data_IF_474109200021
#
_entry.id   IF_474109200021
#
_cell.length_a   1.000
_cell.length_b   1.000
_cell.length_c   1.000
_cell.angle_alpha   90.00
_cell.angle_beta   90.00
_cell.angle_gamma   90.00
#
_symmetry.space_group_name_H-M   'P 1'
#
loop_
_entity.id
_entity.type
_entity.pdbx_description
1 polymer ?
#
# COMPACT_ATOMS: atom_id res chain seq x y z
N UNK A 1 -13.37 4.61 18.13
CA UNK A 1 -11.85 4.52 18.28
C UNK A 1 -11.32 4.60 17.25
N UNK A 2 -10.23 5.04 16.85
CA UNK A 2 -9.07 5.08 15.63
C UNK A 2 -7.91 3.80 15.53
N UNK A 3 -8.50 3.18 14.09
CA UNK A 3 -7.20 1.92 13.96
C UNK A 3 -6.57 2.45 12.68
N UNK A 4 -5.33 2.14 12.80
CA UNK A 4 -4.34 2.30 11.43
C UNK A 4 -4.04 0.91 11.66
N UNK A 5 -3.77 0.02 10.15
CA UNK A 5 -3.12 -1.12 9.79
C UNK A 5 -1.65 -0.81 9.10
N UNK A 6 -1.10 -0.70 9.71
CA UNK A 6 0.69 -0.62 8.92
C UNK A 6 1.90 -1.75 9.17
N UNK A 7 2.64 -1.78 8.75
CA UNK A 7 3.77 -2.82 8.68
C UNK A 7 5.22 -2.20 7.56
N UNK A 8 5.53 -2.84 6.86
CA UNK A 8 6.99 -2.49 5.68
C UNK A 8 6.23 -1.03 5.38
N UNK A 9 5.34 -0.23 4.44
CA UNK A 9 5.48 1.21 4.43
C UNK A 9 5.08 2.22 5.20
N UNK A 10 4.74 1.97 6.77
CA UNK A 10 5.26 2.76 7.60
C UNK A 10 5.63 2.12 8.68
N UNK A 11 6.68 1.74 9.02
CA UNK A 11 7.24 0.43 10.17
C UNK A 11 7.62 2.03 11.35
N UNK A 12 7.07 3.06 11.28
CA UNK A 12 7.56 3.77 12.81
C UNK A 12 5.94 4.44 12.94
N UNK A 13 5.08 3.33 12.25
CA UNK A 13 3.65 4.66 12.50
C UNK A 13 2.94 4.04 13.93
N UNK A 14 3.22 3.25 14.62
CA UNK A 14 3.25 3.52 16.34
C UNK A 14 4.00 5.02 16.68
N UNK A 15 4.63 5.62 16.48
CA UNK A 15 5.89 6.38 16.78
C UNK A 15 4.89 7.95 16.10
N UNK A 16 4.56 7.85 14.97
CA UNK A 16 3.56 8.64 14.63
C UNK A 16 2.36 9.22 14.38
N UNK A 17 1.76 7.93 15.08
CA UNK A 17 0.52 7.94 15.22
C UNK A 17 -0.46 9.14 15.76
N UNK A 18 -0.03 9.42 16.96
CA UNK A 18 0.24 10.09 18.50
C UNK A 18 -0.93 9.50 19.30
N UNK A 19 -1.53 10.58 20.15
CA UNK A 19 -2.61 9.81 21.01
C UNK A 19 -4.13 9.37 20.32
N UNK A 20 -4.86 7.98 21.23
CA UNK A 20 -6.13 8.26 20.71
C UNK A 20 -6.30 7.38 19.40
N UNK A 21 -5.16 6.91 18.55
CA UNK A 21 -4.67 5.88 17.28
C UNK A 21 -4.07 4.98 17.89
N UNK A 22 -5.13 3.60 17.31
CA UNK A 22 -4.35 2.14 17.69
C UNK A 22 -3.70 1.88 16.61
N UNK A 23 -2.46 1.58 16.19
CA UNK A 23 -1.81 1.20 15.31
C UNK A 23 -1.58 -0.21 15.15
N UNK A 24 -1.44 -1.60 14.76
CA UNK A 24 -2.36 -2.62 14.14
C UNK A 24 -1.22 -3.40 13.66
N UNK A 25 -0.90 -4.42 13.07
CA UNK A 25 -0.02 -5.27 12.06
C UNK A 25 -0.70 -5.38 10.81
N UNK A 26 0.08 -5.46 9.69
CA UNK A 26 -0.86 -5.16 8.44
C UNK A 26 -2.22 -6.19 8.59
N UNK A 27 -2.89 -5.76 8.00
CA UNK A 27 -4.31 -6.11 8.21
C UNK A 27 -4.83 -7.57 7.20
N UNK A 28 -5.22 -8.82 8.38
CA UNK A 28 -5.67 -10.06 7.08
C UNK A 28 -6.97 -10.14 7.07
N UNK A 29 -7.79 -11.08 6.54
CA UNK A 29 -9.05 -11.83 6.60
C UNK A 29 -9.61 -11.67 7.87
N UNK A 30 -10.26 -10.66 8.60
CA UNK A 30 -11.12 -10.70 9.55
C UNK A 30 -10.41 -9.58 10.92
N UNK A 31 -9.47 -8.79 10.72
CA UNK A 31 -8.79 -7.83 11.24
C UNK A 31 -10.02 -6.40 11.11
N UNK A 32 -10.53 -6.51 9.83
CA UNK A 32 -11.50 -5.25 9.80
C UNK A 32 -12.37 -5.71 10.22
N UNK A 33 -13.06 -6.73 10.47
CA UNK A 33 -14.49 -6.92 11.24
C UNK A 33 -13.89 -7.04 12.71
N UNK A 34 -13.09 -7.66 13.39
CA UNK A 34 -12.76 -7.66 14.38
C UNK A 34 -12.65 -6.27 14.88
N UNK A 35 -12.00 -5.07 14.28
CA UNK A 35 -11.62 -3.84 14.56
C UNK A 35 -12.96 -3.17 15.24
N UNK A 36 -14.30 -3.41 13.93
CA UNK A 36 -15.28 -2.85 13.84
C UNK A 36 -16.22 -2.98 15.01
N UNK A 37 -16.04 -4.35 15.53
CA UNK A 37 -16.60 -5.43 16.63
C UNK A 37 -16.07 -4.39 17.92
N UNK A 38 -15.30 -4.52 18.04
CA UNK A 38 -14.28 -3.12 18.84
C UNK A 38 -14.53 -1.86 19.17
N UNK A 39 -15.42 -1.33 18.45
CA UNK A 39 -15.94 0.02 18.07
C UNK A 39 -14.90 0.60 17.36
N UNK A 40 -14.72 0.20 16.35
CA UNK A 40 -13.76 0.84 15.49
C UNK A 40 -14.45 2.55 14.64
N UNK A 41 -14.71 3.69 14.63
CA UNK A 41 -15.23 4.24 13.71
C UNK A 41 -14.49 5.34 12.45
N UNK A 42 -12.66 4.57 12.72
CA UNK A 42 -11.89 5.35 11.90
C UNK A 42 -10.96 4.19 11.59
N UNK A 43 -10.37 3.45 10.49
CA UNK A 43 -9.89 2.44 9.89
C UNK A 43 -8.88 3.04 8.68
N UNK A 44 -7.40 3.21 8.88
CA UNK A 44 -6.68 3.57 8.05
C UNK A 44 -6.26 2.07 7.69
N UNK A 45 -6.67 1.63 6.21
CA UNK A 45 -5.33 0.22 5.65
C UNK A 45 -4.55 1.04 5.16
N UNK A 46 -3.42 0.45 5.46
CA UNK A 46 -2.06 0.70 4.37
C UNK A 46 -1.93 -0.40 4.01
N UNK A 47 -0.86 -1.68 5.13
CA UNK A 47 -0.39 -2.77 4.70
C UNK A 47 -1.32 -4.22 4.87
N UNK A 48 -1.27 -5.05 4.39
CA UNK A 48 -2.24 -6.09 4.30
C UNK A 48 -1.22 -7.37 4.19
N UNK A 49 -1.45 -8.42 5.11
CA UNK A 49 -0.70 -9.63 4.83
C UNK A 49 -1.53 -10.09 3.66
N UNK A 50 -0.15 -10.86 2.69
CA UNK A 50 0.03 -11.62 1.06
C UNK A 50 0.78 -12.33 1.33
N UNK A 51 -0.06 -13.64 0.58
CA UNK A 51 0.85 -14.95 0.56
C UNK A 51 0.89 -16.25 2.04
N UNK A 52 1.25 -15.29 2.93
CA UNK A 52 1.23 -15.97 4.11
C UNK A 52 -0.02 -16.16 4.92
N UNK A 53 -1.34 -15.44 4.57
CA UNK A 53 -2.54 -15.16 4.93
C UNK A 53 -3.66 -14.87 3.62
N UNK A 54 -4.94 -15.15 4.15
CA UNK A 54 -5.90 -14.53 3.30
C UNK A 54 -5.69 -12.62 3.29
N UNK A 55 -5.30 -12.48 2.22
CA UNK A 55 -6.02 -10.85 2.42
C UNK A 55 -7.30 -10.21 3.15
N UNK A 56 -7.68 -8.80 3.28
CA UNK A 56 -8.76 -8.46 3.50
C UNK A 56 -9.29 -8.69 2.68
N UNK A 57 -10.95 -8.84 3.05
CA UNK A 57 -11.83 -9.27 2.12
C UNK A 57 -12.47 -7.82 1.87
N UNK A 58 -13.05 -7.47 0.70
CA UNK A 58 -13.90 -6.49 0.10
C UNK A 58 -14.80 -6.03 1.33
N UNK A 59 -15.08 -7.68 1.40
CA UNK A 59 -16.61 -7.65 2.58
C UNK A 59 -16.51 -7.11 3.64
N UNK A 60 -15.55 -7.51 4.41
CA UNK A 60 -14.94 -6.71 5.60
C UNK A 60 -15.17 -5.09 5.70
N UNK A 61 -14.59 -4.74 4.47
CA UNK A 61 -14.63 -3.07 4.22
C UNK A 61 -15.68 -2.74 3.72
N UNK A 62 -17.01 -3.08 3.23
CA UNK A 62 -17.97 -3.11 2.73
C UNK A 62 -19.32 -2.87 4.43
N UNK A 63 -18.81 -3.88 5.33
CA UNK A 63 -19.51 -3.87 6.29
C UNK A 63 -19.11 -2.92 7.73
N UNK A 64 -18.10 -2.54 7.18
CA UNK A 64 -17.52 -1.31 8.22
C UNK A 64 -18.30 -0.28 7.78
N UNK A 65 -17.93 -0.27 6.22
CA UNK A 65 -18.69 1.40 5.45
C UNK A 65 -20.29 1.16 6.04
N UNK A 66 -20.96 -0.03 5.89
CA UNK A 66 -22.13 0.17 6.68
C UNK A 66 -23.18 0.33 7.78
N UNK A 67 -21.68 0.17 8.65
CA UNK A 67 -22.34 0.49 10.19
C UNK A 67 -21.73 2.05 10.21
N UNK A 68 -21.34 2.74 9.16
CA UNK A 68 -20.88 4.49 9.07
C UNK A 68 -19.51 4.18 9.95
N UNK A 69 -18.67 2.88 9.78
CA UNK A 69 -17.21 3.59 10.07
C UNK A 69 -16.36 4.06 8.70
N UNK A 70 -16.05 5.22 9.16
CA UNK A 70 -14.91 6.08 7.87
C UNK A 70 -13.70 4.93 7.87
N UNK A 71 -13.74 4.16 6.56
CA UNK A 71 -12.47 3.34 6.13
C UNK A 71 -11.64 4.55 5.09
N UNK A 72 -10.81 4.50 5.26
CA UNK A 72 -9.45 5.32 4.49
C UNK A 72 -7.99 3.66 3.85
N UNK A 73 -8.03 4.00 2.58
CA UNK A 73 -6.65 3.29 1.89
C UNK A 73 -5.76 4.10 1.24
N UNK A 74 -4.17 3.62 1.68
CA UNK A 74 -3.58 3.69 0.59
C UNK A 74 -1.88 3.09 0.77
N UNK A 75 -1.10 3.39 -0.01
CA UNK A 75 0.23 3.08 -0.19
C UNK A 75 0.59 1.67 -0.45
N UNK A 76 -0.25 0.62 -0.33
CA UNK A 76 0.07 -0.56 -0.59
C UNK A 76 -1.17 -1.20 -0.35
N UNK A 77 -1.89 -2.85 -0.04
CA UNK A 77 -2.67 -3.47 -0.10
C UNK A 77 -3.63 -2.61 0.03
N UNK A 78 -3.93 -1.46 1.60
CA UNK A 78 -4.69 -0.61 1.28
C UNK A 78 -5.28 0.39 0.52
N UNK A 79 -4.14 0.56 -0.98
CA UNK A 79 -4.76 1.59 -1.78
C UNK A 79 -5.27 0.46 -2.85
N UNK A 80 -5.17 -0.53 -3.20
CA UNK A 80 -6.22 -1.55 -3.96
C UNK A 80 -7.44 -1.82 -3.26
N UNK A 81 -7.81 -1.95 -2.01
CA UNK A 81 -8.81 -1.65 -1.79
C UNK A 81 -10.22 -0.73 -1.80
N UNK A 82 -9.16 0.14 -1.36
CA UNK A 82 -9.67 1.33 -1.52
C UNK A 82 -10.03 1.72 -2.90
N UNK A 83 -9.35 1.48 -4.13
CA UNK A 83 -10.03 1.67 -5.70
C UNK A 83 -10.96 0.87 -5.74
N UNK A 84 -11.00 -0.38 -5.33
CA UNK A 84 -12.54 -1.67 -5.57
C UNK A 84 -13.18 -0.99 -4.78
N UNK A 85 -13.18 -0.28 -3.42
CA UNK A 85 -14.45 -0.11 -1.92
C UNK A 85 -14.68 1.08 -2.72
N UNK A 86 -14.05 2.44 -3.49
CA UNK A 86 -14.48 3.29 -4.00
C UNK A 86 -15.93 3.93 -4.28
N UNK A 87 -16.29 3.21 -5.11
CA UNK A 87 -17.84 3.37 -5.57
C UNK A 87 -18.84 3.50 -4.36
N UNK A 88 -18.25 2.32 -3.65
CA UNK A 88 -18.93 2.44 -1.97
C UNK A 88 -19.18 3.05 -0.99
N UNK A 89 -17.89 3.83 -0.94
CA UNK A 89 -18.11 4.73 -0.23
C UNK A 89 -16.43 4.83 0.78
N UNK A 90 -15.40 4.16 -0.05
CA UNK A 90 -14.22 3.45 1.13
C UNK A 90 -13.32 5.08 0.59
N UNK A 91 -12.56 5.42 0.90
CA UNK A 91 -11.60 6.90 0.43
C UNK A 91 -10.40 6.49 0.49
N UNK A 92 -10.02 6.93 -0.89
CA UNK A 92 -8.71 6.20 -1.14
C UNK A 92 -7.84 7.53 -1.13
N UNK A 93 -6.45 7.29 -0.33
CA UNK A 93 -5.24 8.72 -0.50
C UNK A 93 -4.10 8.23 -1.44
N UNK A 94 -3.49 9.32 -1.66
CA UNK A 94 -2.21 9.23 -2.45
C UNK A 94 -2.28 8.41 -4.06
N UNK A 95 -0.66 8.80 -4.46
CA UNK A 95 -0.50 8.05 -6.19
C UNK A 95 -1.17 6.81 -5.93
N UNK A 96 -0.69 6.13 -5.42
CA UNK A 96 -0.89 4.37 -5.63
C UNK A 96 -2.01 4.02 -5.25
N UNK A 97 -3.34 4.56 -4.64
CA UNK A 97 -4.75 4.30 -4.76
C UNK A 97 -4.90 5.27 -6.34
N UNK A 98 -4.95 6.49 -6.24
CA UNK A 98 -5.46 7.14 -7.89
C UNK A 98 -4.59 5.82 -8.72
N UNK A 99 -4.31 5.71 -8.97
CA UNK A 99 -3.21 4.57 -10.14
C UNK A 99 -3.85 3.46 -10.26
N UNK A 100 -4.78 2.86 -8.82
CA UNK A 100 -5.05 1.80 -9.06
C UNK A 100 -6.57 2.47 -9.76
N UNK A 101 -6.92 3.36 -8.91
CA UNK A 101 -8.71 3.45 -9.54
C UNK A 101 -8.75 4.28 -10.88
N UNK A 102 -7.80 4.59 -11.71
CA UNK A 102 -7.69 4.96 -13.39
C UNK A 102 -7.02 3.58 -14.05
N UNK A 103 -6.92 2.48 -13.23
CA UNK A 103 -6.29 1.51 -14.04
C UNK A 103 -5.12 1.57 -14.71
N UNK A 104 -3.89 2.50 -14.27
CA UNK A 104 -2.90 2.77 -14.60
C UNK A 104 -2.11 1.28 -13.57
N UNK A 105 -2.53 0.95 -12.76
CA UNK A 105 -2.06 -0.06 -12.27
C UNK A 105 -3.16 -0.78 -12.02
N UNK A 106 -2.45 -2.59 -12.03
CA UNK A 106 -3.86 -3.60 -12.57
C UNK A 106 -3.05 -3.89 -11.91
N UNK A 107 -2.14 -5.04 -11.14
CA UNK A 107 -1.96 -5.92 -10.51
C UNK A 107 -1.55 -5.99 -9.32
N UNK A 108 -1.67 -6.49 -8.63
CA UNK A 108 -1.82 -6.56 -7.27
C UNK A 108 -0.41 -6.33 -6.75
N UNK A 109 0.51 -7.38 -7.75
CA UNK A 109 2.26 -7.46 -7.59
C UNK A 109 2.80 -6.37 -7.54
N UNK A 110 2.17 -5.19 -8.22
CA UNK A 110 2.92 -3.82 -8.17
C UNK A 110 3.29 -2.84 -6.73
N UNK A 111 2.51 -3.81 -5.79
CA UNK A 111 2.73 -2.89 -4.53
C UNK A 111 3.28 -3.82 -3.60
N UNK A 112 3.68 -5.09 -4.07
CA UNK A 112 4.24 -6.34 -3.60
C UNK A 112 5.21 -6.29 -3.13
N UNK A 113 6.40 -6.70 -2.16
CA UNK A 113 7.53 -6.44 -1.47
C UNK A 113 8.09 -7.95 -0.33
N UNK A 114 9.48 -8.14 -0.80
CA UNK A 114 9.78 -9.04 0.14
C UNK A 114 10.25 -7.91 0.97
N UNK A 115 9.72 -8.60 2.68
CA UNK A 115 10.39 -7.49 3.83
C UNK A 115 11.00 -8.44 5.17
N UNK A 116 11.89 -7.80 5.83
CA UNK A 116 12.49 -8.69 6.73
C UNK A 116 11.44 -8.62 7.77
N UNK A 117 11.19 -10.04 9.00
CA UNK A 117 10.26 -9.91 9.74
C UNK A 117 10.29 -8.68 10.71
N UNK A 118 8.51 -8.34 11.06
CA UNK A 118 8.72 -6.99 11.81
C UNK A 118 9.65 -6.83 13.00
N UNK A 119 10.14 -8.13 14.10
CA UNK A 119 11.08 -8.50 15.14
C UNK A 119 12.38 -7.42 14.34
N UNK A 120 12.47 -7.00 12.92
CA UNK A 120 13.65 -7.07 12.75
C UNK A 120 13.39 -5.68 11.79
N UNK A 121 12.50 -4.94 12.32
CA UNK A 121 11.74 -3.40 11.72
C UNK A 121 11.03 -3.34 10.37
N UNK A 122 10.66 -4.52 9.77
CA UNK A 122 10.65 -4.71 8.95
C UNK A 122 10.97 -3.73 7.20
N UNK A 123 12.04 -4.36 7.68
CA UNK A 123 12.88 -3.34 5.97
C UNK A 123 13.14 -4.28 4.87
N UNK A 124 12.51 -3.72 4.00
CA UNK A 124 12.21 -4.02 2.41
C UNK A 124 13.53 -4.56 2.20
N UNK A 125 13.30 -6.02 1.35
CA UNK A 125 14.79 -6.75 0.94
C UNK A 125 14.42 -6.65 -0.55
N UNK A 126 13.50 -6.25 -1.00
CA UNK A 126 13.53 -5.86 -2.55
C UNK A 126 12.58 -4.85 -2.39
N UNK A 127 12.41 -4.18 -3.82
CA UNK A 127 11.85 -2.74 -4.12
C UNK A 127 10.46 -3.13 -5.28
N UNK A 128 8.91 -2.52 -4.58
CA UNK A 128 7.82 -2.68 -4.90
C UNK A 128 8.28 -1.90 -6.32
N UNK A 129 6.78 -2.29 -6.98
CA UNK A 129 7.04 -1.52 -8.55
C UNK A 129 7.20 -0.03 -8.72
N UNK A 130 5.69 0.29 -7.69
CA UNK A 130 5.45 1.65 -7.63
C UNK A 130 6.17 2.38 -7.05
N UNK A 131 7.60 1.71 -6.21
CA UNK A 131 8.41 2.37 -5.88
C UNK A 131 9.75 2.64 -7.52
N UNK A 132 9.65 1.99 -7.79
CA UNK A 132 10.37 1.90 -9.33
C UNK A 132 10.16 2.63 -9.97
N UNK A 133 8.86 3.31 -10.66
CA UNK A 133 7.85 3.84 -11.69
C UNK A 133 8.09 5.14 -10.85
N UNK A 134 8.09 5.88 -9.31
CA UNK A 134 7.80 7.56 -8.54
C UNK A 134 9.92 7.40 -8.73
N UNK A 135 10.77 6.64 -8.81
CA UNK A 135 11.80 6.81 -8.88
C UNK A 135 12.33 7.36 -10.25
N UNK A 136 11.89 6.65 -10.96
CA UNK A 136 12.28 6.77 -12.72
C UNK A 136 11.60 8.27 -13.19
N UNK A 137 9.90 8.62 -12.55
CA UNK A 137 9.86 9.62 -12.47
C UNK A 137 10.26 10.94 -12.59
N UNK A 138 10.75 10.87 -11.11
CA UNK A 138 11.99 12.16 -10.45
C UNK A 138 13.36 12.16 -11.78
N UNK A 139 13.50 10.93 -11.89
CA UNK A 139 14.86 10.81 -12.71
C UNK A 139 14.77 11.29 -14.37
N UNK A 140 13.87 11.16 -14.52
CA UNK A 140 13.42 11.84 -16.01
C UNK A 140 13.36 13.57 -15.90
N UNK A 141 12.16 13.17 -14.70
CA UNK A 141 11.81 15.16 -14.73
C UNK A 141 13.34 15.58 -14.71
N UNK A 142 14.37 15.27 -13.94
CA UNK A 142 15.72 16.20 -13.48
C UNK A 142 16.38 15.81 -14.88
N UNK A 143 16.19 14.87 -15.97
CA UNK A 143 17.12 15.09 -16.86
C UNK A 143 18.16 13.64 -16.89
N UNK A 144 18.11 13.23 -15.77
CA UNK A 144 19.24 12.34 -15.88
C UNK A 144 18.91 11.00 -16.17
N UNK A 145 18.01 10.58 -16.84
CA UNK A 145 17.42 9.20 -17.73
C UNK A 145 17.88 10.08 -19.27
N UNK A 146 18.62 9.10 -20.45
CA UNK A 146 18.71 8.72 -21.40
C UNK A 146 17.32 8.62 -22.16
N UNK A 147 16.63 9.05 -23.21
CA UNK A 147 15.36 9.16 -24.26
C UNK A 147 15.33 7.63 -24.12
N UNK A 148 14.28 7.07 -23.59
CA UNK A 148 14.26 5.32 -23.63
C UNK A 148 14.20 4.65 -22.58
N UNK A 149 15.46 4.70 -22.00
CA UNK A 149 16.12 4.27 -20.84
C UNK A 149 14.86 4.11 -19.82
N UNK A 150 13.94 4.76 -19.51
CA UNK A 150 13.03 4.95 -18.43
C UNK A 150 12.13 3.67 -18.52
N UNK A 151 11.85 3.43 -19.94
CA UNK A 151 10.94 2.44 -20.56
C UNK A 151 11.39 1.10 -20.12
N UNK A 152 13.16 1.05 -20.93
CA UNK A 152 13.64 -0.14 -20.67
C UNK A 152 13.81 -0.75 -19.38
N UNK A 153 13.97 -0.33 -17.89
CA UNK A 153 14.21 0.66 -16.61
C UNK A 153 12.56 -0.58 -16.08
N UNK A 154 11.34 0.03 -16.52
CA UNK A 154 10.38 0.03 -15.79
C UNK A 154 9.85 -1.50 -16.57
N UNK A 155 10.38 -1.89 -18.52
CA UNK A 155 10.58 -3.15 -18.28
C UNK A 155 10.72 -4.40 -17.37
N UNK A 156 12.09 -4.11 -17.41
CA UNK A 156 12.94 -5.22 -16.69
C UNK A 156 12.45 -5.33 -15.40
N UNK A 157 11.87 -4.15 -14.58
CA UNK A 157 11.57 -3.95 -13.36
C UNK A 157 10.09 -5.01 -12.94
N UNK A 158 9.05 -4.47 -14.64
CA UNK A 158 8.05 -5.50 -14.46
C UNK A 158 8.45 -7.18 -14.72
N UNK A 159 9.68 -7.25 -15.47
CA UNK A 159 9.81 -9.02 -15.87
C UNK A 159 10.31 -9.49 -14.45
N UNK A 160 10.47 -8.79 -13.18
CA UNK A 160 10.92 -9.55 -12.27
C UNK A 160 9.94 -10.11 -11.13
N UNK A 161 9.64 -11.14 -11.08
CA UNK A 161 8.88 -11.10 -9.73
C UNK A 161 9.35 -10.85 -8.86
N UNK A 162 8.44 -9.84 -7.97
CA UNK A 162 8.48 -8.73 -6.60
C UNK A 162 9.69 -9.25 -5.73
N UNK A 163 9.60 -10.77 -5.19
CA UNK A 163 10.37 -11.60 -4.55
C UNK A 163 11.68 -11.59 -4.84
N UNK A 164 12.52 -10.74 -6.04
CA UNK A 164 13.61 -11.21 -6.56
C UNK A 164 14.22 -9.20 -7.18
N UNK A 165 12.99 -8.46 -7.27
CA UNK A 165 13.31 -7.29 -7.30
C UNK A 165 14.43 -6.07 -6.71
N UNK A 166 14.88 -6.42 -7.32
CA UNK A 166 17.05 -5.35 -6.33
C UNK A 166 17.01 -4.31 -7.36
N UNK A 167 17.21 -3.18 -7.31
CA UNK A 167 17.83 -2.56 -8.33
C UNK A 167 18.73 -2.47 -9.13
N UNK A 168 19.48 -3.47 -8.27
CA UNK A 168 20.48 -4.18 -8.94
C UNK A 168 20.11 -5.14 -9.81
N UNK A 169 18.96 -6.28 -9.64
CA UNK A 169 18.47 -7.41 -10.65
C UNK A 169 17.99 -6.24 -11.95
N UNK A 170 17.07 -5.07 -11.53
CA UNK A 170 16.53 -4.10 -12.36
C UNK A 170 17.78 -3.52 -13.31
N UNK A 171 18.74 -3.40 -13.06
CA UNK A 171 19.88 -2.67 -13.85
C UNK A 171 20.84 -3.92 -14.77
N UNK A 172 20.75 -5.30 -14.08
CA UNK A 172 21.08 -6.53 -14.59
C UNK A 172 20.36 -6.91 -15.67
N UNK A 173 18.99 -7.24 -15.39
CA UNK A 173 18.27 -7.09 -16.49
C UNK A 173 17.75 -6.11 -17.83
N UNK A 174 18.23 -5.01 -17.61
CA UNK A 174 17.87 -3.57 -18.48
C UNK A 174 18.84 -3.90 -19.82
N UNK A 175 18.25 -4.14 -20.92
CA UNK A 175 18.99 -4.98 -22.08
C UNK A 175 19.71 -3.83 -22.93
N UNK A 176 18.95 -2.48 -22.99
CA UNK A 176 19.83 -1.03 -23.44
C UNK A 176 20.25 -0.66 -23.11
N UNK A 177 21.32 -1.07 -21.78
CA UNK A 177 22.80 -0.49 -21.26
C UNK A 177 23.96 -1.47 -21.22
N UNK A 178 24.92 -0.94 -21.43
CA UNK A 178 26.07 -1.31 -21.63
C UNK A 178 26.77 -2.25 -19.91
N UNK A 179 27.18 -2.91 -19.98
CA UNK A 179 28.00 -3.16 -18.65
C UNK A 179 28.83 -2.57 -17.98
N UNK A 180 29.60 -1.36 -18.83
CA UNK A 180 30.16 -0.24 -17.99
C UNK A 180 29.66 0.78 -17.44
N UNK A 181 28.36 0.91 -17.66
CA UNK A 181 27.64 2.33 -17.47
C UNK A 181 26.22 1.95 -16.07
N UNK A 182 26.35 0.31 -15.88
CA UNK A 182 25.29 -0.11 -15.14
C UNK A 182 25.89 0.22 -13.39
N UNK A 183 26.99 0.24 -13.19
CA UNK A 183 27.46 0.30 -11.52
C UNK A 183 26.98 2.15 -11.79
N UNK A 184 27.14 3.10 -12.59
CA UNK A 184 26.62 4.20 -12.28
C UNK A 184 25.31 4.56 -12.33
N UNK A 185 24.35 3.41 -13.14
CA UNK A 185 23.03 3.85 -13.04
C UNK A 185 22.54 3.03 -12.13
N UNK A 186 23.01 2.39 -11.51
CA UNK A 186 22.69 1.47 -10.09
C UNK A 186 22.50 2.15 -8.94
N UNK A 187 23.75 3.38 -8.75
CA UNK A 187 24.39 3.94 -7.50
C UNK A 187 23.16 5.42 -8.04
N UNK A 188 23.20 5.74 -9.44
CA UNK A 188 22.10 6.91 -9.61
C UNK A 188 20.63 6.43 -9.16
N UNK A 189 20.08 5.58 -9.65
CA UNK A 189 18.41 5.10 -8.70
C UNK A 189 19.02 5.03 -7.22
N UNK A 190 20.14 4.18 -6.64
CA UNK A 190 19.77 4.32 -5.13
C UNK A 190 19.63 5.71 -4.44
N UNK A 191 20.62 6.36 -5.02
CA UNK A 191 20.63 8.06 -4.64
C UNK A 191 19.37 9.24 -5.02
N UNK A 192 18.43 8.36 -5.87
CA UNK A 192 17.25 8.65 -6.59
C UNK A 192 15.35 8.30 -5.32
N UNK A 193 16.27 7.02 -4.84
CA UNK A 193 15.09 6.26 -4.64
C UNK A 193 13.65 6.48 -3.35
N UNK A 194 12.80 6.82 -4.35
CA UNK A 194 11.77 7.19 -4.24
C UNK A 194 10.68 6.31 -3.47
N UNK A 195 10.66 6.52 -1.91
CA UNK A 195 9.97 5.50 -1.02
C UNK A 195 8.31 5.98 -1.05
N UNK A 196 7.60 5.81 -2.51
CA UNK A 196 5.80 6.49 -2.42
C UNK A 196 4.91 5.50 -1.53
N UNK A 197 5.17 4.11 -1.36
CA UNK A 197 4.22 3.66 -0.53
C UNK A 197 4.33 4.17 0.55
N UNK A 198 5.57 5.19 1.06
CA UNK A 198 6.00 5.45 2.24
C UNK A 198 5.17 7.05 2.08
N UNK A 199 5.53 7.95 1.44
CA UNK A 199 4.53 8.72 1.03
C UNK A 199 2.85 8.76 1.32
N UNK A 200 2.65 7.90 0.67
CA UNK A 200 0.85 7.63 0.62
C UNK A 200 0.82 7.15 1.60
N UNK A 201 1.34 6.67 2.86
CA UNK A 201 1.50 6.08 4.11
C UNK A 201 1.16 7.17 5.21
N UNK A 202 2.03 8.15 4.91
CA UNK A 202 1.95 9.75 5.97
C UNK A 202 0.65 10.10 5.07
N UNK A 203 0.33 10.45 4.27
CA UNK A 203 -1.22 11.25 3.99
C UNK A 203 -2.40 10.00 4.57
N UNK A 204 -2.28 9.01 4.39
CA UNK A 204 -3.67 8.44 5.15
C UNK A 204 -2.97 8.73 6.56
N UNK A 205 -1.84 8.54 7.40
CA UNK A 205 -1.73 8.60 8.62
C UNK A 205 -2.76 9.91 9.20
N UNK A 206 -2.35 10.94 8.38
CA UNK A 206 -2.56 12.44 8.80
C UNK A 206 -3.95 12.36 8.63
N UNK A 207 -4.83 11.72 7.12
CA UNK A 207 -6.19 11.86 7.05
C UNK A 207 -7.31 11.54 8.01
N UNK A 208 -6.27 9.91 8.63
CA UNK A 208 -7.19 9.30 9.83
C UNK A 208 -6.61 10.21 11.26
N UNK A 209 -5.62 11.33 11.62
CA UNK A 209 -5.56 12.50 12.20
C UNK A 209 -6.55 12.85 12.60
N UNK A 210 -7.09 13.64 11.68
CA UNK A 210 -7.60 14.63 10.93
C UNK A 210 -9.30 14.11 11.09
N UNK A 211 -9.24 13.08 10.98
CA UNK A 211 -10.68 12.18 10.65
C UNK A 211 -11.72 12.56 12.04
N UNK A 212 -12.58 12.77 12.36
CA UNK A 212 -14.12 12.99 13.61
C UNK A 212 -13.81 11.87 13.96
N UNK A 213 -13.56 10.95 15.19
CA UNK A 213 -14.20 9.83 15.49
C UNK A 213 -15.40 9.22 16.02
N UNK A 214 -16.01 9.42 15.32
CA UNK A 214 -17.36 9.32 15.30
C UNK A 214 -18.12 8.70 14.20
N UNK A 215 -19.08 7.41 13.86
CA UNK A 215 -19.74 6.77 13.11
C UNK A 215 -20.14 7.74 11.75
N UNK A 216 -20.27 7.65 11.05
CA UNK A 216 -21.49 8.34 10.05
C UNK A 216 -22.53 7.64 9.99
N UNK A 217 -24.06 9.11 9.83
CA UNK A 217 -25.32 8.71 10.03
C UNK A 217 -25.92 8.13 8.65
N UNK A 218 -24.94 8.52 7.77
CA UNK A 218 -25.60 8.90 6.48
C UNK A 218 -25.38 7.80 6.01
N UNK A 219 -27.29 7.91 4.75
CA UNK A 219 -27.96 6.46 4.44
C UNK A 219 -27.05 6.58 2.86
N UNK A 220 -26.01 5.51 2.75
CA UNK A 220 -25.38 4.78 2.04
C UNK A 220 -26.48 4.41 0.24
N UNK A 221 -26.33 4.81 -0.85
CA UNK A 221 -27.26 4.22 -2.19
C UNK A 221 -26.83 2.97 -2.53
N UNK A 222 -26.72 2.35 -1.17
CA UNK A 222 -26.44 0.42 -1.51
C UNK A 222 -26.65 -0.39 -0.18
N UNK A 223 -26.63 -1.40 0.05
CA UNK A 223 -27.34 -2.06 0.91
C UNK A 223 -26.22 -3.57 1.27
N UNK A 224 -25.73 -3.93 2.20
CA UNK A 224 -25.11 -5.16 2.69
C UNK A 224 -26.29 -5.85 2.82
N UNK A 225 -26.06 -7.03 1.75
CA UNK A 225 -27.12 -8.53 2.44
C UNK A 225 -26.46 -9.05 3.28
N UNK A 226 -27.20 -9.93 3.56
CA UNK A 226 -26.44 -10.54 5.21
C UNK A 226 -25.43 -11.72 4.35
N UNK A 227 -24.37 -11.84 5.12
CA UNK A 227 -22.97 -12.16 4.88
C UNK A 227 -22.49 -12.98 5.99
N UNK A 228 -22.32 -14.30 5.42
CA UNK A 228 -21.58 -14.99 6.61
C UNK A 228 -19.93 -14.56 6.50
N UNK A 229 -19.39 -14.25 7.63
CA UNK A 229 -18.07 -14.03 7.63
C UNK A 229 -17.14 -15.20 8.23
N UNK A 230 -16.53 -15.84 7.44
CA UNK A 230 -15.52 -17.35 8.10
C UNK A 230 -14.64 -16.52 9.44
N UNK A 231 -15.23 -16.90 10.46
CA UNK A 231 -14.52 -16.18 11.65
C UNK A 231 -13.37 -16.89 12.10
N UNK A 232 -11.87 -16.30 12.15
CA UNK A 232 -10.65 -17.35 12.71
C UNK A 232 -11.49 -17.87 14.19
N UNK A 233 -10.95 -18.78 14.51
CA UNK A 233 -10.76 -19.11 16.44
C UNK A 233 -10.10 -18.26 17.06
N UNK A 234 -10.38 -17.25 17.67
CA UNK A 234 -9.64 -16.54 18.57
C UNK A 234 -8.34 -17.66 19.13
N UNK A 235 -7.47 -17.13 18.28
CA UNK A 235 -5.89 -17.79 19.35
C UNK A 235 -5.57 -17.42 20.62
#
# INVERSE_FOLDING_TARGET
MKIIFAGPSLPDAASLAGEGIRVLPPATQGDVLAAVEQGANVIGLIDGGFEYAAPVWHKEILHALSLGVAVLGAASMGALRAAECHPFGMIGTGRIFEDYRIGRLVDDAAVALTHAPSALGSKPLTVPLVNVSATLDVMEDSGQLASGLRQELEDAANAIFFKKRTWRAVVEQCAGLAEPDRPRLLAALLSNAVDQKRIDALELLKAVQDARDIRSNADLPWKLHETAFPTRPAL
#
